data_IF_485443636399
#
_entry.id   IF_485443636399
#
_cell.length_a   1.000
_cell.length_b   1.000
_cell.length_c   1.000
_cell.angle_alpha   90.00
_cell.angle_beta   90.00
_cell.angle_gamma   90.00
#
_symmetry.space_group_name_H-M   'P 1'
#
loop_
_entity.id
_entity.type
_entity.pdbx_description
1 polymer ?
#
# COMPACT_ATOMS: atom_id res chain seq x y z
N UNK A 1 21.74 -18.55 16.36
CA UNK A 1 21.17 -17.51 16.18
C UNK A 1 20.97 -17.61 14.68
N UNK A 2 21.65 -17.48 14.06
CA UNK A 2 22.29 -17.39 12.37
C UNK A 2 20.40 -17.85 11.36
N UNK A 3 20.55 -19.31 12.08
CA UNK A 3 19.34 -19.99 11.33
C UNK A 3 18.24 -19.20 11.66
N UNK A 4 17.67 -19.11 12.87
CA UNK A 4 16.21 -18.17 12.65
C UNK A 4 16.46 -17.22 12.26
N UNK A 5 17.19 -16.57 12.00
CA UNK A 5 17.74 -15.37 11.54
C UNK A 5 17.17 -15.22 9.57
N UNK A 6 17.98 -15.99 8.99
CA UNK A 6 17.79 -16.63 7.56
C UNK A 6 16.44 -17.52 7.54
N UNK A 7 15.81 -17.89 7.93
CA UNK A 7 14.66 -18.89 8.15
C UNK A 7 13.70 -17.65 7.78
N UNK A 8 13.52 -16.62 9.32
CA UNK A 8 12.72 -15.18 8.87
C UNK A 8 12.84 -14.57 7.78
N UNK A 9 14.15 -14.72 7.19
CA UNK A 9 14.38 -13.39 6.02
C UNK A 9 13.78 -14.17 5.02
N UNK A 10 13.87 -15.48 4.74
CA UNK A 10 13.58 -15.97 3.35
C UNK A 10 11.51 -15.93 3.53
N UNK A 11 11.34 -16.64 5.18
CA UNK A 11 9.82 -16.72 4.84
C UNK A 11 8.93 -14.72 4.92
N UNK A 12 10.16 -13.43 4.93
CA UNK A 12 9.34 -12.63 4.91
C UNK A 12 9.47 -12.00 3.59
N UNK A 13 10.09 -12.53 2.55
CA UNK A 13 10.65 -12.67 1.42
C UNK A 13 9.06 -12.88 0.33
N UNK A 14 8.89 -14.68 0.65
CA UNK A 14 7.98 -15.54 0.22
C UNK A 14 6.52 -14.85 0.29
N UNK A 15 6.49 -14.49 1.90
CA UNK A 15 5.17 -13.54 2.35
C UNK A 15 4.74 -12.28 1.63
N UNK A 16 5.64 -11.47 1.50
CA UNK A 16 5.63 -10.07 0.85
C UNK A 16 5.66 -10.60 -1.00
N UNK A 17 6.14 -11.72 -1.47
CA UNK A 17 5.60 -11.65 -2.59
C UNK A 17 4.27 -12.36 -2.76
N UNK A 18 3.73 -13.47 -1.94
CA UNK A 18 2.49 -13.67 -1.68
C UNK A 18 1.22 -12.57 -1.55
N UNK A 19 1.41 -11.44 -0.57
CA UNK A 19 0.64 -10.19 -0.84
C UNK A 19 0.80 -9.37 -1.78
N UNK A 20 1.84 -9.56 -2.40
CA UNK A 20 2.08 -8.33 -3.70
C UNK A 20 1.11 -8.83 -4.86
N UNK A 21 1.22 -10.72 -5.08
CA UNK A 21 0.43 -11.34 -6.20
C UNK A 21 -1.01 -10.90 -5.99
N UNK A 22 -1.52 -11.26 -4.69
CA UNK A 22 -2.59 -10.72 -4.23
C UNK A 22 -3.13 -8.96 -5.19
N UNK A 23 -2.23 -8.36 -4.49
CA UNK A 23 -2.16 -6.67 -4.55
C UNK A 23 -2.18 -5.99 -5.90
N UNK A 24 -1.21 -7.00 -6.95
CA UNK A 24 -1.67 -7.02 -8.34
C UNK A 24 -2.65 -7.01 -9.47
N UNK A 25 -3.33 -7.86 -8.40
CA UNK A 25 -4.76 -8.17 -9.24
C UNK A 25 -5.79 -7.01 -9.14
N UNK A 26 -5.12 -5.74 -8.77
CA UNK A 26 -6.04 -4.29 -8.54
C UNK A 26 -4.63 -3.24 -9.12
N UNK A 27 -3.58 -3.98 -9.18
CA UNK A 27 -2.75 -2.94 -9.59
C UNK A 27 -1.49 -3.80 -10.46
N UNK A 28 -1.81 -4.00 -11.72
CA UNK A 28 -0.73 -5.12 -12.73
C UNK A 28 0.68 -4.73 -12.72
N UNK A 29 1.50 -3.33 -12.33
CA UNK A 29 2.16 -3.27 -12.53
C UNK A 29 3.15 -3.16 -10.85
N UNK A 30 2.92 -3.08 -9.88
CA UNK A 30 3.16 -3.02 -8.52
C UNK A 30 4.25 -3.63 -8.95
N UNK A 31 5.10 -3.21 -7.95
CA UNK A 31 6.40 -3.92 -6.95
C UNK A 31 6.14 -3.78 -5.49
N UNK A 32 7.60 -4.72 -4.84
CA UNK A 32 7.01 -4.61 -3.55
C UNK A 32 7.58 -3.37 -2.40
N UNK A 33 7.89 -2.10 -3.32
CA UNK A 33 7.84 -0.89 -2.68
C UNK A 33 6.57 -0.34 -2.69
N UNK A 34 5.92 -0.49 -3.72
CA UNK A 34 4.43 0.29 -3.95
C UNK A 34 3.54 -0.64 -2.98
N UNK A 35 3.95 -1.96 -2.60
CA UNK A 35 2.98 -2.85 -1.71
C UNK A 35 3.28 -2.41 0.34
N UNK A 36 4.84 -1.87 0.14
CA UNK A 36 5.09 -1.58 1.25
C UNK A 36 4.67 0.34 1.18
N UNK A 37 4.19 1.13 0.35
CA UNK A 37 3.89 2.54 0.21
C UNK A 37 2.42 2.39 0.94
N UNK A 38 1.26 1.30 0.14
CA UNK A 38 -0.09 1.26 0.12
C UNK A 38 -0.44 0.94 1.58
N UNK A 39 0.44 -0.09 2.42
CA UNK A 39 0.07 -0.32 3.89
C UNK A 39 0.40 0.92 5.06
N UNK A 40 1.56 1.41 4.40
CA UNK A 40 1.97 2.55 5.08
C UNK A 40 1.17 4.10 5.72
N UNK A 41 0.31 3.97 3.60
CA UNK A 41 -0.17 4.79 3.73
C UNK A 41 -1.63 5.06 4.70
N UNK A 42 -1.85 3.12 4.40
CA UNK A 42 -3.18 3.21 5.58
C UNK A 42 -2.85 3.63 6.94
N UNK A 43 -1.76 2.78 7.66
CA UNK A 43 -1.40 3.18 8.97
C UNK A 43 -1.76 4.95 9.14
N UNK A 44 -1.08 5.67 7.84
CA UNK A 44 -0.90 7.44 8.26
C UNK A 44 -2.47 8.19 8.13
N UNK A 45 -3.37 7.69 7.37
CA UNK A 45 -4.51 7.52 7.48
C UNK A 45 -5.37 7.81 8.84
N UNK A 46 -5.19 6.33 8.87
CA UNK A 46 -5.77 6.09 10.59
C UNK A 46 -5.04 7.18 11.44
N UNK A 47 -3.61 7.58 11.51
CA UNK A 47 -3.42 8.13 12.83
C UNK A 47 -3.84 9.31 12.17
N UNK A 48 -3.93 10.48 10.80
CA UNK A 48 -4.46 11.36 11.08
C UNK A 48 -5.86 11.38 11.23
N UNK A 49 -6.72 10.36 11.21
CA UNK A 49 -8.22 10.82 11.75
C UNK A 49 -8.16 10.52 13.23
N UNK A 50 -7.19 10.50 13.97
CA UNK A 50 -7.15 10.52 15.27
C UNK A 50 -7.67 11.63 15.83
N UNK A 51 -6.78 12.70 14.81
CA UNK A 51 -6.53 14.24 15.66
C UNK A 51 -7.77 14.92 14.70
N UNK A 52 -8.28 14.52 14.03
CA UNK A 52 -9.24 15.18 13.13
C UNK A 52 -10.31 15.50 14.08
N UNK A 53 -10.58 17.04 13.92
CA UNK A 53 -12.34 17.51 15.45
C UNK A 53 -13.53 16.48 14.70
N UNK A 54 -13.88 16.03 13.16
CA UNK A 54 -14.78 15.32 12.79
C UNK A 54 -14.43 14.43 11.54
N UNK A 55 -14.86 13.37 11.14
CA UNK A 55 -14.57 12.33 10.26
C UNK A 55 -15.01 13.03 9.07
N UNK A 56 -14.04 12.51 8.15
CA UNK A 56 -14.42 12.90 6.94
C UNK A 56 -15.59 12.40 6.12
N UNK A 57 -16.42 12.88 5.49
CA UNK A 57 -16.97 12.24 4.40
C UNK A 57 -16.84 11.06 3.96
N UNK A 58 -17.28 10.14 3.09
CA UNK A 58 -17.04 8.62 2.80
C UNK A 58 -16.12 8.95 1.64
N UNK A 59 -16.53 9.45 0.65
CA UNK A 59 -15.75 9.99 -0.67
C UNK A 59 -14.47 10.31 -0.56
N UNK A 60 -14.35 11.62 0.47
CA UNK A 60 -13.06 12.34 0.89
C UNK A 60 -12.79 11.48 1.95
N UNK A 61 -12.85 10.74 2.52
CA UNK A 61 -11.65 9.63 3.01
C UNK A 61 -11.16 8.55 2.14
N UNK A 62 -12.22 7.93 1.22
CA UNK A 62 -11.44 7.40 0.04
C UNK A 62 -10.69 8.01 -0.96
N UNK A 63 -11.11 9.12 -1.36
CA UNK A 63 -9.99 10.17 -1.74
C UNK A 63 -8.65 10.01 -1.31
N UNK A 64 -8.80 10.27 0.32
CA UNK A 64 -7.43 10.96 0.99
C UNK A 64 -6.41 9.08 1.17
N UNK A 65 -7.41 7.90 1.19
CA UNK A 65 -6.83 6.91 1.49
C UNK A 65 -5.98 6.03 -0.27
N UNK A 66 -6.91 6.86 -0.94
CA UNK A 66 -6.08 6.71 -2.48
C UNK A 66 -4.67 7.57 -3.21
N UNK A 67 -4.68 9.16 -2.04
CA UNK A 67 -3.83 9.86 -2.23
C UNK A 67 -2.74 9.43 -1.29
N UNK A 68 -2.82 8.73 -0.33
CA UNK A 68 -1.83 8.55 0.84
C UNK A 68 -1.55 7.23 0.77
N UNK A 69 -2.03 6.30 -0.08
CA UNK A 69 -1.30 4.94 -0.13
C UNK A 69 -1.10 5.29 -1.53
N UNK A 70 -0.87 5.79 -2.54
CA UNK A 70 -0.12 6.87 -3.83
C UNK A 70 1.06 7.07 -3.43
N UNK A 71 1.18 7.33 -2.75
CA UNK A 71 2.52 8.47 -1.52
C UNK A 71 3.90 7.29 -1.78
N UNK A 72 4.71 7.60 -2.15
CA UNK A 72 5.81 6.52 -1.87
C UNK A 72 5.97 5.12 -3.10
N UNK A 73 4.87 5.31 -3.80
CA UNK A 73 4.70 4.04 -5.45
C UNK A 73 5.89 4.88 -6.19
N UNK A 74 6.64 3.57 -6.60
CA UNK A 74 7.25 3.94 -7.85
C UNK A 74 7.04 3.73 -9.22
N UNK A 75 6.05 3.08 -9.24
CA UNK A 75 4.83 2.25 -10.27
C UNK A 75 3.69 3.35 -10.29
N UNK A 76 3.07 3.84 -11.57
CA UNK A 76 2.36 4.71 -11.80
C UNK A 76 1.44 4.20 -11.55
N UNK A 77 0.06 4.57 -10.89
CA UNK A 77 -1.04 4.15 -10.92
C UNK A 77 -1.55 3.59 -12.28
N UNK A 78 -2.28 2.48 -12.61
CA UNK A 78 -3.53 2.03 -13.53
C UNK A 78 -4.60 3.00 -14.02
N UNK A 79 -4.26 4.21 -14.26
CA UNK A 79 -5.63 4.69 -15.25
C UNK A 79 -6.12 4.18 -15.96
N UNK A 80 -7.30 3.18 -15.73
CA UNK A 80 -7.90 2.53 -17.00
C UNK A 80 -8.71 3.90 -17.56
N UNK A 81 -7.77 4.74 -18.09
CA UNK A 81 -8.20 6.02 -18.92
C UNK A 81 -6.79 6.32 -19.91
N UNK A 82 -6.79 5.90 -20.52
CA UNK A 82 -6.00 6.19 -21.95
C UNK A 82 -6.52 7.56 -22.01
N UNK A 83 -5.57 8.66 -22.19
CA UNK A 83 -5.34 9.78 -22.32
C UNK A 83 -5.67 9.88 -23.39
N UNK A 84 -7.00 10.34 -24.14
CA UNK A 84 -7.34 10.60 -25.52
C UNK A 84 -6.89 12.04 -25.41
#
# INVERSE_FOLDING_TARGET
>A
AVTNAANLAFFMVNLSHHLLADFRKHNPDSGIIDLKAYYRGFRYVREMLKILPQKPEPILLAQIFAKLTSLGRIHPLSTGVEAS
#
